data_IF_042810507776
#
_entry.id   IF_042810507776
#
_cell.length_a   1.000
_cell.length_b   1.000
_cell.length_c   1.000
_cell.angle_alpha   90.00
_cell.angle_beta   90.00
_cell.angle_gamma   90.00
#
_symmetry.space_group_name_H-M   'P 1'
#
loop_
_entity.id
_entity.type
_entity.pdbx_description
1 polymer ?
#
# COMPACT_ATOMS: atom_id res chain seq x y z
N UNK A 1 -10.76 67.39 73.68
CA UNK A 1 -9.92 68.29 73.02
C UNK A 1 -8.46 67.15 73.65
N UNK A 2 -8.28 66.37 72.27
CA UNK A 2 -8.22 66.42 71.53
C UNK A 2 -7.33 65.00 70.85
N UNK A 3 -7.65 64.81 69.41
CA UNK A 3 -7.41 63.61 68.62
C UNK A 3 -6.25 63.30 68.60
N UNK A 4 -5.55 62.40 67.93
CA UNK A 4 -4.44 62.44 66.71
C UNK A 4 -4.22 60.76 67.01
N UNK A 5 -4.42 59.81 65.95
CA UNK A 5 -3.98 59.16 64.94
C UNK A 5 -3.20 58.86 64.62
N UNK A 6 -3.27 57.50 64.24
CA UNK A 6 -2.65 56.21 63.49
C UNK A 6 -2.09 56.99 61.63
N UNK A 7 -0.90 56.49 61.90
CA UNK A 7 -0.30 55.91 60.79
C UNK A 7 0.18 54.73 60.40
N UNK A 8 -0.46 53.84 59.34
CA UNK A 8 -0.56 53.29 58.80
C UNK A 8 0.21 53.08 57.67
N UNK A 9 1.19 52.93 57.45
CA UNK A 9 2.69 52.76 56.08
C UNK A 9 2.00 51.56 55.26
N UNK A 10 1.19 51.38 54.34
CA UNK A 10 0.45 50.47 53.76
C UNK A 10 2.02 50.29 52.34
N UNK A 11 2.80 49.98 52.16
CA UNK A 11 4.04 48.98 51.31
C UNK A 11 3.18 48.60 49.79
N UNK A 12 2.29 49.31 48.88
CA UNK A 12 2.11 48.50 48.21
C UNK A 12 3.38 48.04 47.33
N UNK A 13 3.15 46.82 46.92
CA UNK A 13 3.82 45.90 46.12
C UNK A 13 3.19 45.89 44.77
N UNK A 14 3.90 46.57 44.26
CA UNK A 14 3.64 46.59 42.62
C UNK A 14 3.86 44.97 42.13
N UNK A 15 2.63 44.35 41.75
CA UNK A 15 2.53 43.13 40.81
C UNK A 15 3.04 43.33 39.65
N UNK A 16 4.10 42.96 38.87
CA UNK A 16 4.93 43.38 37.62
C UNK A 16 3.80 42.02 36.73
N UNK A 17 2.38 41.60 36.29
CA UNK A 17 1.77 40.82 35.30
C UNK A 17 2.84 41.11 34.74
N UNK A 18 3.62 39.85 33.99
CA UNK A 18 4.09 39.72 32.40
C UNK A 18 3.07 38.77 32.03
N UNK A 19 1.93 40.00 30.69
CA UNK A 19 1.54 38.97 29.78
C UNK A 19 2.32 38.13 29.07
N UNK A 20 2.34 36.97 29.54
CA UNK A 20 2.80 36.00 28.40
C UNK A 20 1.89 35.98 27.34
N UNK A 21 2.51 36.75 26.14
CA UNK A 21 1.62 36.63 24.62
C UNK A 21 2.24 34.89 24.94
N UNK A 22 0.93 34.20 24.47
CA UNK A 22 0.96 33.30 23.52
C UNK A 22 0.79 33.79 21.80
N UNK A 23 2.14 33.94 21.50
CA UNK A 23 2.00 33.40 19.79
C UNK A 23 1.27 32.06 19.88
N UNK A 24 0.22 32.50 18.84
CA UNK A 24 -0.33 31.16 18.38
C UNK A 24 0.42 30.57 17.51
N UNK A 25 1.11 29.68 17.27
CA UNK A 25 2.15 29.14 16.67
C UNK A 25 1.79 28.74 14.82
N UNK A 26 1.91 29.65 14.18
CA UNK A 26 1.59 29.63 12.78
C UNK A 26 1.57 27.98 12.25
N UNK A 27 0.30 27.81 12.06
CA UNK A 27 0.51 26.16 11.87
C UNK A 27 1.44 26.09 10.69
N UNK A 28 2.13 24.99 11.05
CA UNK A 28 3.31 24.57 11.13
C UNK A 28 3.65 24.54 9.14
N UNK A 29 2.73 24.29 8.22
CA UNK A 29 2.28 23.72 7.31
C UNK A 29 2.23 25.43 6.15
N UNK A 30 1.65 26.09 6.92
CA UNK A 30 0.44 27.14 6.12
C UNK A 30 1.18 28.09 5.41
N UNK A 31 2.38 28.06 5.62
CA UNK A 31 3.70 29.06 4.51
C UNK A 31 3.98 28.05 3.42
N UNK A 32 3.89 26.68 3.19
CA UNK A 32 4.05 26.23 2.36
C UNK A 32 3.03 25.77 1.10
N UNK A 33 2.86 25.56 -0.12
CA UNK A 33 1.98 24.98 -1.08
C UNK A 33 2.76 23.58 -1.23
N UNK A 34 1.17 22.83 -0.58
CA UNK A 34 1.65 21.15 -0.47
C UNK A 34 1.02 20.91 -2.04
N UNK A 35 2.10 19.53 -2.49
CA UNK A 35 1.22 19.00 -3.29
C UNK A 35 1.69 17.55 -3.95
N UNK A 36 1.40 16.81 -4.88
CA UNK A 36 1.45 15.36 -4.84
C UNK A 36 0.43 14.30 -3.72
N UNK A 37 1.40 13.03 -3.75
CA UNK A 37 0.26 11.73 -3.16
C UNK A 37 0.65 12.13 -1.47
N UNK A 38 -0.79 12.13 -0.61
CA UNK A 38 -0.89 11.78 0.39
C UNK A 38 -1.26 10.63 1.37
N UNK A 39 -0.81 10.60 2.32
CA UNK A 39 -1.15 9.25 3.41
C UNK A 39 -0.17 8.72 4.21
N UNK A 40 -0.22 7.03 4.50
CA UNK A 40 0.91 6.49 5.27
C UNK A 40 2.37 6.51 4.28
N UNK A 41 3.05 6.39 4.70
CA UNK A 41 4.70 6.55 4.39
C UNK A 41 5.17 6.08 5.46
N UNK A 42 6.18 4.92 4.77
CA UNK A 42 7.14 3.63 5.80
C UNK A 42 8.66 4.38 5.53
N UNK A 43 9.08 5.04 6.59
CA UNK A 43 10.22 5.41 6.60
C UNK A 43 11.56 4.23 6.40
N UNK A 44 12.75 4.70 5.28
CA UNK A 44 13.05 3.14 4.49
C UNK A 44 14.82 3.59 5.06
N UNK A 45 15.25 4.65 6.26
CA UNK A 45 16.39 4.81 6.31
C UNK A 45 16.27 5.05 7.65
N UNK A 46 16.93 4.97 8.07
CA UNK A 46 17.85 5.16 9.95
C UNK A 46 18.11 6.81 9.86
N UNK A 47 17.53 6.83 11.18
CA UNK A 47 18.47 7.88 11.97
C UNK A 47 17.68 9.43 10.84
N UNK A 48 16.84 9.52 10.18
CA UNK A 48 16.81 10.62 9.32
C UNK A 48 15.76 11.64 10.36
N UNK A 49 16.14 12.99 10.34
CA UNK A 49 15.75 14.21 10.54
C UNK A 49 14.97 14.64 9.91
N UNK A 50 13.91 14.95 10.97
CA UNK A 50 12.73 15.72 10.48
C UNK A 50 12.97 17.31 10.80
N UNK A 51 13.00 18.27 10.04
CA UNK A 51 13.38 19.78 10.05
C UNK A 51 12.15 20.73 10.07
N UNK A 52 12.04 21.45 10.85
CA UNK A 52 11.06 22.59 11.40
C UNK A 52 10.89 23.49 10.12
N UNK A 53 11.43 23.25 8.68
CA UNK A 53 11.39 23.85 7.65
C UNK A 53 11.87 23.14 6.50
N UNK A 54 11.50 23.01 5.00
CA UNK A 54 11.66 22.16 4.14
C UNK A 54 13.01 22.50 3.57
N UNK A 55 14.79 22.88 4.41
CA UNK A 55 15.85 22.80 3.70
C UNK A 55 16.74 22.00 4.98
N UNK A 56 17.71 21.26 4.52
CA UNK A 56 18.86 20.83 5.17
C UNK A 56 19.38 21.99 6.07
N UNK A 57 19.06 22.94 6.25
CA UNK A 57 19.81 24.31 7.09
C UNK A 57 18.83 24.37 8.12
N UNK A 58 17.52 23.70 8.32
CA UNK A 58 16.44 23.79 9.03
C UNK A 58 16.83 22.90 10.93
N UNK A 59 16.17 23.85 11.26
CA UNK A 59 16.33 23.04 12.68
C UNK A 59 16.04 21.35 12.89
N UNK A 60 16.48 20.94 13.16
CA UNK A 60 16.19 19.30 13.93
C UNK A 60 15.25 19.30 14.61
N UNK A 61 13.85 19.14 14.22
CA UNK A 61 13.00 18.95 15.55
C UNK A 61 12.60 17.54 15.85
N UNK A 62 13.33 16.24 15.25
CA UNK A 62 13.18 14.77 15.89
C UNK A 62 14.03 13.92 14.55
N UNK A 63 14.00 12.98 15.21
CA UNK A 63 15.03 11.98 14.19
C UNK A 63 13.84 10.41 14.31
N UNK A 64 13.84 10.17 13.13
CA UNK A 64 12.80 8.70 13.01
C UNK A 64 13.83 7.69 12.43
N UNK A 65 13.88 6.53 13.30
CA UNK A 65 14.37 5.53 12.78
C UNK A 65 14.22 4.63 11.90
N UNK A 66 14.57 3.74 11.12
CA UNK A 66 13.73 2.97 9.84
C UNK A 66 12.61 2.17 10.62
N UNK A 67 11.62 2.06 9.64
CA UNK A 67 9.79 1.41 9.70
C UNK A 67 9.30 2.03 10.46
N UNK A 68 9.54 3.36 10.82
CA UNK A 68 8.40 4.06 11.30
C UNK A 68 7.59 4.33 10.38
N UNK A 69 6.32 4.62 10.40
CA UNK A 69 5.12 4.96 9.79
C UNK A 69 4.93 6.56 9.82
N UNK A 70 4.84 7.46 9.05
CA UNK A 70 3.97 8.64 9.20
C UNK A 70 2.94 8.95 8.50
N UNK A 71 2.52 9.74 7.98
CA UNK A 71 1.91 10.33 7.30
C UNK A 71 2.32 11.34 6.82
N UNK A 72 2.27 11.34 4.95
CA UNK A 72 2.63 12.63 4.09
C UNK A 72 1.57 13.43 4.14
N UNK A 73 1.63 14.55 4.50
CA UNK A 73 0.80 15.85 3.88
C UNK A 73 0.52 16.09 2.69
N UNK A 74 1.44 16.27 1.81
CA UNK A 74 2.24 16.75 0.67
C UNK A 74 3.57 16.91 0.61
N UNK A 75 4.00 17.14 -0.50
CA UNK A 75 5.45 17.78 -0.80
C UNK A 75 5.33 18.80 -1.32
N UNK A 76 6.21 19.67 -0.40
CA UNK A 76 6.33 21.40 -0.88
C UNK A 76 6.67 21.62 -2.53
N UNK A 77 6.60 22.28 -2.75
CA UNK A 77 6.00 23.03 -4.39
C UNK A 77 7.26 23.41 -4.49
N UNK A 78 8.17 22.82 -5.53
CA UNK A 78 9.53 23.00 -5.93
C UNK A 78 10.38 22.31 -4.93
N UNK A 79 10.71 21.71 -4.08
CA UNK A 79 11.25 20.99 -3.30
C UNK A 79 11.22 19.34 -3.54
N UNK A 80 12.19 18.88 -2.54
CA UNK A 80 12.02 17.62 -2.40
C UNK A 80 12.20 17.10 -1.29
N UNK A 81 11.38 17.79 -0.55
CA UNK A 81 10.65 18.07 1.06
C UNK A 81 9.30 16.89 1.33
N UNK A 82 8.90 16.70 2.03
CA UNK A 82 7.49 15.86 2.58
C UNK A 82 7.20 16.57 3.60
N UNK A 83 5.86 17.40 3.72
CA UNK A 83 5.35 17.75 5.01
C UNK A 83 4.96 16.64 5.78
N UNK A 84 5.27 16.17 6.97
CA UNK A 84 4.34 14.93 7.64
C UNK A 84 3.55 14.96 9.06
N UNK A 85 3.09 14.39 9.45
CA UNK A 85 2.36 14.60 10.29
C UNK A 85 2.37 12.91 11.08
N UNK A 86 2.75 12.53 12.35
CA UNK A 86 2.47 11.79 13.17
C UNK A 86 1.60 11.49 14.36
N UNK A 87 1.08 10.34 14.12
CA UNK A 87 -0.62 10.69 15.38
C UNK A 87 -1.44 11.68 15.28
N UNK A 88 -1.48 12.62 14.37
CA UNK A 88 -2.68 13.35 14.04
C UNK A 88 -1.66 14.83 14.10
N UNK A 89 -0.10 14.92 14.81
CA UNK A 89 0.40 16.18 15.27
C UNK A 89 1.41 16.19 13.72
N UNK A 90 1.13 17.33 13.49
CA UNK A 90 2.52 18.14 12.39
C UNK A 90 3.73 18.02 13.15
N UNK A 91 4.25 17.13 12.37
CA UNK A 91 5.71 17.25 13.18
C UNK A 91 6.84 18.20 12.31
N UNK A 92 6.83 17.61 11.00
CA UNK A 92 8.20 18.51 9.91
C UNK A 92 7.91 18.18 8.70
N UNK A 93 9.27 18.29 8.39
CA UNK A 93 9.47 18.25 6.92
C UNK A 93 10.76 16.82 6.78
N UNK A 94 10.57 16.11 5.95
CA UNK A 94 11.62 15.22 5.69
C UNK A 94 11.83 15.03 4.51
N UNK A 95 13.10 14.44 4.01
CA UNK A 95 13.68 14.23 2.60
C UNK A 95 12.83 13.01 1.91
N UNK A 96 12.59 13.16 0.42
CA UNK A 96 11.15 12.49 -0.13
C UNK A 96 12.32 11.20 -0.05
N UNK A 97 13.61 11.09 -0.52
CA UNK A 97 14.09 10.01 -0.51
C UNK A 97 14.36 8.93 1.01
N UNK A 98 13.96 9.36 1.98
CA UNK A 98 14.00 8.53 3.04
C UNK A 98 12.30 7.94 3.67
N UNK A 99 11.55 8.20 2.53
CA UNK A 99 10.28 8.09 2.74
C UNK A 99 9.58 6.85 1.37
N UNK A 100 9.05 5.93 1.31
CA UNK A 100 8.24 5.34 0.57
C UNK A 100 6.78 5.55 0.60
N UNK A 101 5.74 5.07 -0.32
CA UNK A 101 4.23 5.74 0.14
C UNK A 101 4.14 3.67 0.77
N UNK A 102 3.22 4.13 1.33
CA UNK A 102 2.65 2.59 1.95
C UNK A 102 1.12 2.65 2.43
N UNK A 103 0.33 1.27 1.84
CA UNK A 103 -1.14 0.97 2.29
C UNK A 103 -1.55 0.28 3.19
N UNK A 104 -2.33 0.18 3.60
CA UNK A 104 -3.36 -0.84 4.14
C UNK A 104 -3.97 -1.59 3.33
N UNK A 105 -3.65 -2.99 3.21
CA UNK A 105 -3.95 -4.02 1.75
C UNK A 105 -4.80 -5.23 3.18
N UNK A 106 -4.64 -4.70 4.53
CA UNK A 106 -6.21 -6.07 5.18
C UNK A 106 -7.08 -5.75 5.10
N UNK A 107 -7.86 -7.31 5.01
CA UNK A 107 -9.55 -6.93 4.80
C UNK A 107 -9.98 -7.34 6.37
N UNK A 108 -10.79 -6.33 6.06
CA UNK A 108 -11.65 -7.19 7.46
C UNK A 108 -12.67 -7.94 7.54
N UNK A 109 -13.20 -8.14 6.19
CA UNK A 109 -14.23 -9.36 5.76
C UNK A 109 -13.61 -9.72 4.42
N UNK A 110 -14.05 -11.18 4.42
CA UNK A 110 -13.91 -11.70 2.88
C UNK A 110 -14.75 -11.07 1.86
N UNK A 111 -13.45 -10.78 0.29
CA UNK A 111 -14.07 -10.50 -0.40
C UNK A 111 -14.84 -11.43 -1.30
N UNK A 112 -16.19 -11.44 -1.44
CA UNK A 112 -16.97 -12.59 -2.45
C UNK A 112 -17.36 -11.97 -3.46
N UNK A 113 -17.14 -12.47 -4.57
CA UNK A 113 -17.84 -12.20 -5.84
C UNK A 113 -17.88 -13.04 -7.10
N UNK A 114 -17.89 -12.75 -8.34
CA UNK A 114 -17.79 -13.42 -9.64
C UNK A 114 -16.80 -12.85 -10.49
N UNK A 115 -16.59 -13.72 -11.02
CA UNK A 115 -15.47 -13.81 -12.17
C UNK A 115 -16.41 -14.46 -13.76
N UNK A 116 -16.90 -13.81 -14.68
CA UNK A 116 -17.15 -14.20 -16.02
C UNK A 116 -16.13 -13.98 -16.93
N UNK A 117 -15.58 -15.29 -17.26
CA UNK A 117 -14.19 -14.96 -18.66
C UNK A 117 -15.01 -16.18 -19.99
N UNK A 118 -16.17 -16.71 -19.86
CA UNK A 118 -17.35 -16.99 -20.65
C UNK A 118 -16.98 -16.69 -22.30
N UNK A 119 -17.05 -15.45 -22.27
CA UNK A 119 -16.70 -14.65 -23.39
C UNK A 119 -15.65 -15.39 -24.45
N UNK A 120 -14.49 -15.94 -23.68
CA UNK A 120 -13.16 -16.05 -23.92
C UNK A 120 -12.97 -17.39 -24.28
N UNK A 121 -14.24 -18.40 -24.10
CA UNK A 121 -14.17 -19.86 -24.09
C UNK A 121 -13.11 -20.35 -22.38
N UNK A 122 -13.35 -19.75 -21.44
CA UNK A 122 -12.87 -19.47 -19.90
C UNK A 122 -13.82 -20.13 -19.08
N UNK A 123 -13.67 -20.27 -17.75
CA UNK A 123 -14.49 -20.32 -16.85
C UNK A 123 -15.16 -19.19 -16.19
N UNK A 124 -16.61 -19.61 -15.48
CA UNK A 124 -17.04 -18.87 -14.54
C UNK A 124 -16.95 -18.58 -13.29
N UNK A 125 -16.23 -17.85 -12.43
CA UNK A 125 -16.20 -18.26 -10.90
C UNK A 125 -16.50 -17.49 -9.68
N UNK A 126 -17.09 -18.12 -9.08
CA UNK A 126 -17.25 -17.08 -7.91
C UNK A 126 -16.29 -17.59 -7.07
N UNK A 127 -15.76 -16.75 -6.04
CA UNK A 127 -14.55 -16.90 -5.30
C UNK A 127 -14.91 -16.42 -3.90
N UNK A 128 -14.34 -16.71 -3.05
CA UNK A 128 -13.92 -15.75 -2.33
C UNK A 128 -12.57 -15.24 -1.42
N UNK A 129 -11.74 -14.46 -1.45
CA UNK A 129 -10.82 -13.74 -0.69
C UNK A 129 -10.87 -12.80 0.68
N UNK A 130 -9.87 -14.44 1.15
CA UNK A 130 -9.72 -14.29 2.63
C UNK A 130 -8.62 -13.45 3.27
N UNK A 131 -8.25 -12.63 4.23
CA UNK A 131 -7.26 -12.21 4.73
C UNK A 131 -6.40 -13.20 5.72
N UNK A 132 -5.01 -13.59 5.44
CA UNK A 132 -4.57 -14.65 6.17
C UNK A 132 -3.27 -13.95 7.07
N UNK A 133 -3.22 -12.91 7.04
CA UNK A 133 -2.09 -12.14 7.58
C UNK A 133 -1.04 -11.25 7.12
N UNK A 134 -0.13 -10.43 8.11
CA UNK A 134 1.07 -10.01 6.87
C UNK A 134 1.89 -10.77 7.16
N UNK A 135 3.07 -10.91 6.04
CA UNK A 135 4.73 -10.98 6.12
C UNK A 135 5.10 -10.47 6.36
N UNK A 136 6.29 -9.86 7.74
CA UNK A 136 6.75 -8.98 7.41
C UNK A 136 8.16 -9.69 7.65
N UNK A 137 9.17 -9.12 6.97
CA UNK A 137 10.33 -9.61 7.14
C UNK A 137 11.50 -8.72 8.29
N UNK A 138 12.20 -9.18 8.81
CA UNK A 138 12.88 -8.21 10.31
C UNK A 138 13.59 -7.65 9.98
N UNK A 139 14.71 -7.91 8.94
CA UNK A 139 15.88 -7.57 8.17
C UNK A 139 15.68 -6.83 7.00
N UNK A 140 14.82 -6.78 6.36
CA UNK A 140 13.73 -6.31 5.41
C UNK A 140 12.68 -5.48 5.55
N UNK A 141 12.56 -3.81 4.67
CA UNK A 141 11.60 -3.31 4.40
C UNK A 141 10.61 -4.10 3.72
N UNK A 142 10.22 -4.84 3.73
CA UNK A 142 8.99 -5.91 3.24
C UNK A 142 8.13 -5.71 3.61
N UNK A 143 6.78 -5.85 3.73
CA UNK A 143 5.40 -5.90 4.31
C UNK A 143 4.94 -6.35 3.09
N UNK A 144 3.97 -7.13 3.28
CA UNK A 144 3.01 -7.69 2.38
C UNK A 144 1.82 -8.20 3.33
N UNK A 145 0.24 -7.69 2.66
CA UNK A 145 -0.83 -8.33 3.09
C UNK A 145 -0.73 -9.95 2.17
N UNK A 146 -1.04 -10.97 2.73
CA UNK A 146 -1.39 -12.30 2.17
C UNK A 146 -2.48 -12.58 2.39
N UNK A 147 -2.98 -13.58 1.02
CA UNK A 147 -4.57 -14.27 1.12
C UNK A 147 -4.37 -15.60 0.73
N UNK A 148 -5.56 -16.16 0.89
CA UNK A 148 -6.10 -17.45 0.30
C UNK A 148 -7.10 -17.35 -0.51
N UNK A 149 -7.48 -17.23 -1.67
CA UNK A 149 -8.84 -17.28 -2.66
C UNK A 149 -8.95 -18.54 -2.63
N UNK A 150 -10.38 -19.10 -2.85
CA UNK A 150 -11.35 -20.22 -3.16
C UNK A 150 -12.12 -19.82 -3.97
N UNK A 151 -11.97 -20.75 -5.38
CA UNK A 151 -12.87 -20.60 -6.46
C UNK A 151 -13.78 -21.57 -6.77
N UNK A 152 -15.33 -21.56 -7.51
CA UNK A 152 -16.09 -22.47 -7.86
C UNK A 152 -16.22 -22.15 -8.98
N UNK A 153 -16.06 -22.66 -9.80
CA UNK A 153 -15.58 -22.56 -11.07
C UNK A 153 -16.92 -23.69 -12.05
N UNK A 154 -16.96 -22.99 -13.33
CA UNK A 154 -17.79 -23.62 -14.10
C UNK A 154 -17.07 -23.54 -15.96
N UNK A 155 -17.29 -24.35 -16.42
CA UNK A 155 -16.08 -24.48 -17.78
C UNK A 155 -16.68 -25.57 -18.93
N UNK A 156 -17.29 -25.09 -19.80
CA UNK A 156 -17.47 -26.39 -20.65
C UNK A 156 -18.65 -27.44 -19.79
N UNK A 157 -19.75 -26.88 -19.02
CA UNK A 157 -20.57 -27.74 -18.18
C UNK A 157 -20.77 -28.40 -16.81
N UNK A 158 -18.76 -28.31 -16.79
CA UNK A 158 -17.78 -29.19 -15.98
C UNK A 158 -17.63 -28.26 -14.63
N UNK A 159 -17.77 -28.73 -13.26
CA UNK A 159 -18.37 -27.62 -11.88
C UNK A 159 -16.76 -28.90 -11.24
N UNK A 160 -15.82 -27.25 -10.93
CA UNK A 160 -14.63 -27.88 -10.29
C UNK A 160 -14.25 -26.20 -9.42
N UNK A 161 -13.35 -26.67 -8.48
CA UNK A 161 -12.95 -26.10 -7.09
C UNK A 161 -11.51 -25.97 -7.94
N UNK A 162 -10.72 -25.10 -7.00
CA UNK A 162 -9.47 -24.53 -7.26
C UNK A 162 -9.11 -23.49 -5.51
N UNK A 163 -7.97 -23.57 -4.77
CA UNK A 163 -7.37 -22.49 -4.21
C UNK A 163 -6.06 -22.00 -4.70
N UNK A 164 -5.83 -20.67 -4.65
CA UNK A 164 -4.95 -19.96 -4.40
C UNK A 164 -4.53 -19.55 -3.30
N UNK A 165 -2.73 -19.18 -3.78
CA UNK A 165 -2.67 -17.87 -2.38
C UNK A 165 -2.34 -17.01 -3.07
N UNK A 166 -2.90 -15.42 -2.82
CA UNK A 166 -2.53 -14.05 -3.22
C UNK A 166 -1.71 -13.58 -2.42
N UNK A 167 -0.30 -12.63 -2.83
CA UNK A 167 -0.15 -11.60 -1.87
C UNK A 167 -0.30 -10.06 -2.59
N UNK A 168 -0.23 -9.44 -1.68
CA UNK A 168 0.39 -7.96 -2.11
C UNK A 168 1.05 -6.93 -1.15
N UNK A 169 1.93 -6.32 -1.96
CA UNK A 169 2.88 -5.56 -1.54
C UNK A 169 1.99 -4.50 -0.85
N UNK A 170 2.69 -4.15 0.23
CA UNK A 170 1.99 -2.66 1.46
C UNK A 170 3.29 -1.75 0.65
N UNK A 171 4.17 -1.68 0.15
CA UNK A 171 5.06 -0.98 -0.10
C UNK A 171 5.64 -1.17 -1.55
N UNK A 172 5.89 -0.20 -2.36
CA UNK A 172 6.21 -0.50 -3.84
C UNK A 172 8.08 -1.48 -3.74
N UNK A 173 7.56 -2.39 -4.54
CA UNK A 173 8.44 -3.65 -4.39
C UNK A 173 9.76 -3.31 -4.88
N UNK A 174 10.44 -2.05 -5.34
CA UNK A 174 11.91 -0.81 -5.94
C UNK A 174 11.83 -0.25 -4.38
N UNK A 175 11.07 -0.02 -3.40
CA UNK A 175 11.29 0.75 -2.48
C UNK A 175 10.98 2.69 -2.56
N UNK A 176 10.57 2.82 -4.25
CA UNK A 176 10.48 3.93 -4.78
C UNK A 176 9.76 5.06 -4.13
N UNK A 177 9.51 6.17 -4.87
CA UNK A 177 8.75 7.23 -4.29
C UNK A 177 7.56 7.09 -5.16
N UNK A 178 6.60 5.73 -6.20
CA UNK A 178 5.75 6.27 -6.69
C UNK A 178 4.85 4.92 -5.98
N UNK A 179 3.53 5.48 -6.08
CA UNK A 179 2.71 4.40 -5.09
C UNK A 179 1.95 3.16 -5.97
N UNK A 180 3.20 2.61 -6.34
CA UNK A 180 2.95 0.86 -7.34
C UNK A 180 3.21 -0.23 -6.19
N UNK A 181 2.13 -0.72 -6.35
CA UNK A 181 2.22 -2.17 -5.55
C UNK A 181 1.84 -3.21 -6.40
N UNK A 182 2.51 -4.11 -6.03
CA UNK A 182 2.50 -5.78 -6.87
C UNK A 182 1.24 -6.38 -5.83
N UNK A 183 0.48 -7.25 -6.87
CA UNK A 183 0.00 -8.23 -6.35
C UNK A 183 -0.04 -9.54 -7.55
N UNK A 184 -0.01 -10.56 -7.08
CA UNK A 184 0.63 -11.58 -7.13
C UNK A 184 -0.51 -13.47 -7.05
N UNK A 185 -1.46 -13.65 -8.11
CA UNK A 185 -1.54 -14.61 -7.73
C UNK A 185 -0.85 -16.29 -7.85
N UNK A 186 -0.80 -17.00 -7.67
CA UNK A 186 0.02 -18.39 -7.42
C UNK A 186 -1.14 -19.70 -7.12
N UNK A 187 -0.67 -20.48 -8.18
CA UNK A 187 -1.55 -21.23 -8.35
C UNK A 187 -0.17 -22.64 -7.87
N UNK A 188 -0.38 -23.15 -6.80
CA UNK A 188 0.39 -24.52 -6.44
C UNK A 188 -0.25 -26.11 -7.40
N UNK A 189 -1.35 -25.96 -7.93
CA UNK A 189 -1.84 -27.37 -8.52
C UNK A 189 -1.26 -28.21 -9.76
N UNK A 190 -0.38 -26.53 -10.49
CA UNK A 190 -0.91 -26.29 -11.89
C UNK A 190 0.89 -26.75 -12.12
N UNK A 191 2.08 -27.00 -11.62
CA UNK A 191 3.09 -27.01 -12.13
C UNK A 191 3.40 -28.55 -12.45
N UNK A 192 3.89 -29.16 -13.16
CA UNK A 192 4.55 -30.27 -14.03
C UNK A 192 5.42 -30.42 -13.98
N UNK A 193 6.39 -29.88 -13.00
CA UNK A 193 7.95 -30.21 -13.19
C UNK A 193 8.80 -29.04 -11.45
N UNK A 194 9.53 -28.99 -12.22
CA UNK A 194 10.57 -28.30 -10.80
C UNK A 194 10.26 -26.82 -10.08
N UNK A 195 9.51 -26.22 -11.44
CA UNK A 195 8.87 -24.71 -10.94
C UNK A 195 7.68 -25.09 -9.87
N UNK A 196 7.70 -24.36 -8.96
CA UNK A 196 6.79 -24.70 -7.69
C UNK A 196 5.84 -24.42 -7.99
N UNK A 197 5.51 -23.35 -8.99
CA UNK A 197 3.87 -22.38 -8.93
C UNK A 197 3.27 -21.90 -10.44
N UNK A 198 2.80 -22.21 -10.80
CA UNK A 198 2.15 -20.81 -11.83
C UNK A 198 1.59 -19.76 -11.47
N UNK A 199 2.36 -18.11 -11.43
CA UNK A 199 2.25 -17.28 -10.97
C UNK A 199 1.19 -16.12 -11.67
N UNK A 200 0.94 -14.93 -11.15
CA UNK A 200 0.55 -13.77 -12.28
C UNK A 200 0.25 -13.25 -12.01
N UNK A 201 1.18 -12.16 -11.91
CA UNK A 201 1.69 -10.90 -11.23
C UNK A 201 1.08 -9.74 -11.96
N UNK A 202 0.05 -8.53 -11.01
CA UNK A 202 -0.31 -7.40 -11.67
C UNK A 202 0.34 -6.56 -11.03
N UNK A 203 0.00 -4.82 -11.46
CA UNK A 203 0.51 -3.80 -10.77
C UNK A 203 -0.52 -2.74 -10.28
N UNK A 204 -0.65 -2.48 -9.06
CA UNK A 204 -1.48 -1.55 -8.70
C UNK A 204 -1.30 -0.06 -8.53
N UNK A 205 -0.84 0.67 -9.63
CA UNK A 205 -0.74 2.16 -9.61
C UNK A 205 -2.03 2.81 -9.03
N UNK A 206 -1.81 3.36 -8.24
CA UNK A 206 -2.75 4.09 -7.14
C UNK A 206 -2.74 5.63 -7.61
N UNK A 207 -1.67 5.63 -8.33
CA UNK A 207 -1.87 7.56 -8.11
C UNK A 207 -2.69 7.17 -9.90
N UNK A 208 -2.23 6.17 -10.86
CA UNK A 208 -3.40 6.41 -11.90
C UNK A 208 -4.97 5.62 -11.62
N UNK A 209 -4.96 5.35 -10.48
CA UNK A 209 -6.15 4.48 -10.24
C UNK A 209 -6.78 3.71 -11.24
N UNK A 210 -5.55 2.81 -11.57
CA UNK A 210 -5.58 1.45 -12.07
C UNK A 210 -4.85 0.17 -11.71
N UNK A 211 -5.04 -1.04 -12.30
CA UNK A 211 -4.40 -2.51 -12.22
C UNK A 211 -3.71 -2.40 -13.26
N UNK A 212 -3.03 -2.72 -13.59
CA UNK A 212 -2.73 -3.31 -15.20
C UNK A 212 -2.07 -4.94 -14.59
N UNK A 213 -1.88 -5.59 -15.35
CA UNK A 213 -1.19 -7.19 -15.67
C UNK A 213 0.45 -6.60 -16.07
N UNK A 214 1.27 -7.79 -15.54
CA UNK A 214 2.51 -7.32 -15.38
C UNK A 214 3.36 -8.86 -16.64
N UNK A 215 3.29 -9.70 -15.80
CA UNK A 215 4.15 -10.95 -16.16
C UNK A 215 2.83 -12.07 -15.78
N UNK A 216 3.52 -13.44 -16.50
CA UNK A 216 2.98 -14.80 -16.11
C UNK A 216 3.81 -15.95 -16.16
N UNK A 217 4.66 -16.54 -15.07
CA UNK A 217 5.65 -17.05 -14.90
C UNK A 217 5.97 -18.40 -15.71
N UNK A 218 5.01 -19.23 -16.44
CA UNK A 218 5.15 -20.01 -17.24
C UNK A 218 4.43 -19.74 -18.38
N UNK A 219 5.15 -19.62 -19.47
CA UNK A 219 5.13 -18.66 -21.10
C UNK A 219 4.02 -19.79 -21.76
N UNK A 220 4.40 -21.23 -21.50
CA UNK A 220 3.26 -21.66 -22.29
C UNK A 220 2.08 -22.22 -21.68
N UNK A 221 1.58 -21.75 -20.46
CA UNK A 221 0.33 -21.40 -19.67
C UNK A 221 -0.26 -19.67 -20.18
N UNK A 222 0.57 -18.66 -20.69
CA UNK A 222 0.15 -17.26 -20.76
C UNK A 222 -0.72 -16.91 -21.76
N UNK A 223 -1.56 -16.32 -22.04
CA UNK A 223 -2.17 -15.89 -23.16
C UNK A 223 -1.40 -14.72 -24.03
N UNK A 224 -1.39 -14.43 -25.33
CA UNK A 224 -1.25 -13.65 -26.12
C UNK A 224 -1.24 -12.07 -25.85
N UNK A 225 -2.24 -11.65 -24.95
CA UNK A 225 -2.36 -10.11 -24.57
C UNK A 225 -2.51 -10.14 -23.13
N UNK A 226 -1.72 -9.44 -22.45
CA UNK A 226 -1.66 -9.24 -21.32
C UNK A 226 -1.79 -7.61 -21.37
N UNK A 227 -1.69 -6.54 -21.99
CA UNK A 227 -2.36 -5.24 -21.46
C UNK A 227 -3.19 -4.81 -21.40
N UNK A 228 -4.11 -5.73 -20.94
CA UNK A 228 -5.75 -4.98 -20.32
C UNK A 228 -5.50 -4.50 -18.73
N UNK A 229 -6.19 -3.56 -18.44
CA UNK A 229 -5.93 -2.41 -17.14
C UNK A 229 -7.50 -2.42 -16.69
N UNK A 230 -7.60 -2.16 -15.78
CA UNK A 230 -9.11 -2.11 -14.50
C UNK A 230 -8.73 -1.15 -14.08
N UNK A 231 -9.70 -0.12 -13.59
CA UNK A 231 -9.75 0.53 -12.75
C UNK A 231 -9.74 0.62 -11.17
N UNK A 232 -9.77 0.42 -10.58
CA UNK A 232 -9.17 0.95 -9.15
C UNK A 232 -8.94 2.25 -8.32
N UNK A 233 -9.35 2.04 -6.63
CA UNK A 233 -8.75 3.14 -6.32
C UNK A 233 -8.34 2.42 -4.85
N UNK A 234 -8.82 1.65 -4.41
CA UNK A 234 -8.60 1.08 -3.17
C UNK A 234 -7.44 -0.18 -3.26
N UNK A 235 -7.37 -0.46 -2.05
CA UNK A 235 -6.51 -2.33 -2.19
C UNK A 235 -7.32 -3.07 -2.53
N UNK A 236 -8.78 -3.11 -1.73
CA UNK A 236 -10.20 -4.08 -2.27
C UNK A 236 -10.12 -4.26 -3.58
N UNK A 237 -10.98 -2.87 -4.16
CA UNK A 237 -10.61 -2.73 -6.07
C UNK A 237 -9.72 -3.38 -6.74
N UNK A 238 -8.41 -3.12 -6.38
CA UNK A 238 -7.24 -3.58 -6.73
C UNK A 238 -7.04 -5.19 -6.96
N UNK A 239 -7.62 -5.72 -5.59
CA UNK A 239 -7.27 -7.36 -5.60
C UNK A 239 -8.74 -8.15 -6.53
N UNK A 240 -9.56 -7.59 -6.47
CA UNK A 240 -10.68 -7.74 -7.41
C UNK A 240 -10.48 -7.30 -9.04
N UNK A 241 -9.59 -6.31 -9.19
CA UNK A 241 -9.31 -6.22 -10.61
C UNK A 241 -8.25 -7.49 -10.99
N UNK A 242 -7.06 -7.23 -10.10
CA UNK A 242 -5.81 -8.28 -10.34
C UNK A 242 -6.63 -9.78 -10.86
N UNK A 243 -7.13 -10.10 -9.29
CA UNK A 243 -8.19 -11.37 -9.81
C UNK A 243 -8.18 -11.81 -11.32
N UNK A 244 -9.64 -11.02 -11.61
CA UNK A 244 -9.90 -11.10 -13.17
C UNK A 244 -8.76 -11.23 -14.29
N UNK A 245 -7.77 -10.03 -14.05
CA UNK A 245 -6.71 -9.87 -15.48
C UNK A 245 -5.73 -10.90 -15.05
N UNK A 246 -5.24 -11.69 -13.81
CA UNK A 246 -4.72 -12.36 -13.52
C UNK A 246 -5.47 -13.86 -14.02
N UNK A 247 -6.77 -14.35 -13.96
CA UNK A 247 -7.35 -15.17 -14.09
C UNK A 247 -7.18 -15.25 -16.25
N UNK A 248 -7.66 -14.05 -16.68
CA UNK A 248 -8.05 -13.83 -17.93
C UNK A 248 -6.58 -13.93 -18.70
N UNK A 249 -5.12 -13.46 -17.80
CA UNK A 249 -3.71 -13.97 -18.24
C UNK A 249 -3.88 -15.58 -18.70
N UNK A 250 -4.37 -16.18 -17.98
CA UNK A 250 -4.29 -17.50 -18.35
C UNK A 250 -4.86 -18.27 -20.16
N UNK A 251 -4.26 -19.03 -20.71
CA UNK A 251 -4.65 -19.58 -22.16
C UNK A 251 -5.78 -21.06 -21.90
N UNK A 252 -6.19 -20.79 -22.64
CA UNK A 252 -7.10 -22.18 -22.55
C UNK A 252 -6.27 -23.30 -21.98
N UNK A 253 -5.07 -23.81 -22.23
CA UNK A 253 -4.42 -25.11 -21.95
C UNK A 253 -4.37 -25.05 -19.67
N UNK A 254 -4.13 -23.74 -19.54
CA UNK A 254 -3.87 -23.68 -18.37
C UNK A 254 -5.11 -24.10 -17.58
N UNK A 255 -6.15 -23.33 -18.06
CA UNK A 255 -7.59 -23.72 -17.84
C UNK A 255 -8.06 -24.80 -17.72
N UNK A 256 -7.89 -25.60 -18.63
CA UNK A 256 -8.45 -27.41 -18.59
C UNK A 256 -7.06 -27.70 -17.68
N UNK A 257 -6.25 -27.67 -17.15
CA UNK A 257 -5.51 -27.99 -15.70
C UNK A 257 -5.76 -27.85 -14.55
N UNK A 258 -6.40 -26.21 -14.87
CA UNK A 258 -6.93 -25.80 -13.58
C UNK A 258 -8.37 -26.99 -13.21
N UNK A 259 -9.11 -27.12 -14.45
CA UNK A 259 -10.57 -27.67 -13.63
C UNK A 259 -10.50 -29.43 -14.13
N UNK A 260 -8.64 -29.93 -13.92
CA UNK A 260 -8.39 -31.23 -13.21
C UNK A 260 -7.90 -32.28 -14.29
N UNK A 261 -8.29 -31.63 -15.64
CA UNK A 261 -7.81 -32.43 -16.85
C UNK A 261 -6.17 -32.82 -16.42
N UNK A 262 -5.85 -33.57 -17.04
CA UNK A 262 -4.64 -34.45 -16.81
C UNK A 262 -3.84 -34.15 -18.26
N UNK A 263 -2.92 -33.22 -18.38
CA UNK A 263 -2.20 -32.83 -19.46
C UNK A 263 -1.76 -33.91 -20.22
N UNK A 264 -1.60 -33.86 -21.64
CA UNK A 264 -1.04 -35.19 -22.81
C UNK A 264 0.45 -35.05 -22.52
N UNK A 265 1.03 -35.63 -22.18
CA UNK A 265 2.58 -36.21 -22.07
C UNK A 265 3.28 -35.00 -23.34
N UNK A 266 2.42 -35.12 -24.57
CA UNK A 266 3.20 -34.49 -25.59
C UNK A 266 3.18 -32.75 -25.48
N UNK A 267 2.47 -32.70 -24.32
CA UNK A 267 2.01 -30.89 -24.18
C UNK A 267 2.66 -30.38 -22.70
N UNK A 268 3.28 -31.43 -22.15
CA UNK A 268 4.89 -31.18 -21.07
C UNK A 268 5.94 -31.70 -22.43
N UNK A 269 6.03 -30.43 -23.25
CA UNK A 269 7.81 -30.36 -23.70
C UNK A 269 8.67 -29.95 -22.22
N UNK A 270 9.70 -30.62 -21.76
CA UNK A 270 10.50 -30.41 -21.06
C UNK A 270 11.18 -28.76 -21.91
N UNK A 271 11.48 -28.28 -20.61
CA UNK A 271 11.57 -26.56 -21.34
C UNK A 271 13.38 -26.86 -21.38
#
# INVERSE_FOLDING_TARGET
MKYQSLKGLAIATTFAMTIATHALAAPMFDASTLEGHTGPYLVIKNNVNVRDIPASTGEKVVQLPSSDIVTVKGRVKGTQWLAISKKGNNLGYIYASSLTPMIDASLKEPITSNIDLSADNKGVCDYSLTFEGRAIEEETIFVSADYQVTFNCTMDNDQFDFSALVFMSEVPPDLGQKPIYQITLNLPDIATGYEEFLSATALFNQAEEQVIMDAVSLEQFKENTLQDKLPATTPQEALQAALKLQLSSFNKKAWRIIAGEIPNPSELKPQ
#
